data_IF_849446356226
#
_entry.id   IF_849446356226
#
_cell.length_a   1.000
_cell.length_b   1.000
_cell.length_c   1.000
_cell.angle_alpha   90.00
_cell.angle_beta   90.00
_cell.angle_gamma   90.00
#
_symmetry.space_group_name_H-M   'P 1'
#
loop_
_entity.id
_entity.type
_entity.pdbx_description
1 polymer ?
#
# COMPACT_ATOMS: atom_id res chain seq x y z
N UNK A 1 18.59 -19.80 12.59
CA UNK A 1 18.49 -18.49 11.75
C UNK A 1 18.64 -17.42 11.85
N UNK A 2 19.11 -16.17 11.47
CA UNK A 2 19.53 -15.06 11.44
C UNK A 2 18.46 -13.88 11.87
N UNK A 3 18.17 -13.12 12.29
CA UNK A 3 17.29 -11.90 12.69
C UNK A 3 16.83 -11.40 10.92
N UNK A 4 17.66 -11.04 10.40
CA UNK A 4 17.47 -10.68 8.62
C UNK A 4 16.58 -11.51 7.98
N UNK A 5 16.75 -12.81 8.02
CA UNK A 5 16.23 -13.83 7.34
C UNK A 5 15.28 -14.31 7.69
N UNK A 6 14.60 -14.17 9.14
CA UNK A 6 13.63 -13.86 9.92
C UNK A 6 12.54 -12.63 9.30
N UNK A 7 12.85 -11.31 9.79
CA UNK A 7 12.27 -10.68 9.09
C UNK A 7 11.91 -10.64 7.50
N UNK A 8 12.54 -11.01 6.62
CA UNK A 8 12.81 -11.06 5.43
C UNK A 8 11.65 -12.09 5.14
N UNK A 9 11.52 -13.13 5.30
CA UNK A 9 10.74 -14.00 5.49
C UNK A 9 8.59 -14.01 6.13
N UNK A 10 9.19 -13.17 7.07
CA UNK A 10 7.55 -12.02 7.87
C UNK A 10 7.41 -11.37 6.91
N UNK A 11 7.87 -10.28 6.08
CA UNK A 11 7.55 -9.18 5.27
C UNK A 11 7.09 -10.18 3.90
N UNK A 12 7.83 -11.21 3.25
CA UNK A 12 7.21 -11.83 2.26
C UNK A 12 5.80 -12.74 2.38
N UNK A 13 5.46 -13.39 3.64
CA UNK A 13 4.38 -13.76 4.37
C UNK A 13 3.27 -12.26 4.25
N UNK A 14 3.69 -11.56 4.68
CA UNK A 14 2.85 -10.14 4.57
C UNK A 14 2.51 -10.21 3.28
N UNK A 15 2.91 -9.69 2.38
CA UNK A 15 2.95 -9.38 0.92
C UNK A 15 1.43 -10.44 0.78
N UNK A 16 1.82 -11.71 1.03
CA UNK A 16 0.48 -13.16 0.09
C UNK A 16 -0.22 -12.98 1.16
N UNK A 17 -0.75 -12.34 2.76
CA UNK A 17 -1.49 -12.54 3.27
C UNK A 17 -2.47 -11.47 2.94
N UNK A 18 -1.94 -10.53 2.52
CA UNK A 18 -2.79 -8.57 2.14
C UNK A 18 -3.01 -8.65 1.01
N UNK A 19 -2.56 -9.59 0.06
CA UNK A 19 -3.54 -9.54 -1.41
C UNK A 19 -4.17 -10.70 -1.03
N UNK A 20 -4.35 -11.91 -0.48
CA UNK A 20 -5.25 -12.49 0.03
C UNK A 20 -6.98 -12.20 0.26
N UNK A 21 -6.29 -11.15 1.14
CA UNK A 21 -7.58 -10.13 1.64
C UNK A 21 -8.18 -9.37 0.71
N UNK A 22 -7.13 -8.99 -0.30
CA UNK A 22 -7.84 -8.22 -1.55
C UNK A 22 -8.52 -8.78 -2.06
N UNK A 23 -7.76 -10.24 -2.59
CA UNK A 23 -9.01 -10.77 -3.40
C UNK A 23 -10.20 -11.49 -2.96
N UNK A 24 -10.17 -11.99 -1.44
CA UNK A 24 -11.32 -12.23 -0.89
C UNK A 24 -12.66 -11.23 -0.70
N UNK A 25 -11.79 -9.62 -0.36
CA UNK A 25 -13.10 -8.19 -0.55
C UNK A 25 -13.52 -7.99 -1.81
N UNK A 26 -12.84 -8.10 -2.89
CA UNK A 26 -13.65 -8.05 -4.18
C UNK A 26 -14.38 -8.75 -4.72
N UNK A 27 -14.23 -10.13 -4.76
CA UNK A 27 -14.68 -11.30 -4.61
C UNK A 27 -16.22 -10.95 -3.66
N UNK A 28 -16.05 -10.85 -2.30
CA UNK A 28 -17.46 -10.41 -1.69
C UNK A 28 -18.11 -9.08 -2.07
N UNK A 29 -17.43 -8.13 -2.54
CA UNK A 29 -17.93 -6.98 -3.07
C UNK A 29 -19.21 -6.97 -3.82
N UNK A 30 -19.12 -8.84 -5.16
CA UNK A 30 -19.88 -8.84 -6.60
C UNK A 30 -21.14 -8.87 -6.06
N UNK A 31 -21.43 -8.90 -4.98
CA UNK A 31 -22.71 -9.60 -4.34
C UNK A 31 -23.43 -8.59 -3.57
N UNK A 32 -22.82 -7.39 -3.19
CA UNK A 32 -22.93 -6.37 -1.99
C UNK A 32 -24.08 -5.39 -2.81
N UNK A 33 -25.11 -5.12 -2.59
CA UNK A 33 -26.24 -4.17 -2.91
C UNK A 33 -25.88 -2.65 -1.74
N UNK A 34 -25.61 -3.03 -0.96
CA UNK A 34 -26.15 -2.30 0.21
C UNK A 34 -24.78 -1.44 0.07
N UNK A 35 -24.84 0.14 -0.29
CA UNK A 35 -23.50 0.90 -0.93
C UNK A 35 -22.84 1.39 0.31
N UNK A 36 -23.20 1.34 1.45
CA UNK A 36 -22.47 1.71 2.86
C UNK A 36 -21.76 0.74 3.06
N UNK A 37 -22.01 -0.86 3.55
CA UNK A 37 -21.07 -1.92 3.19
C UNK A 37 -20.06 -1.90 2.56
N UNK A 38 -21.15 -1.68 1.10
CA UNK A 38 -19.44 -1.55 -0.22
C UNK A 38 -18.48 -0.87 -0.25
N UNK A 39 -18.63 0.75 0.70
CA UNK A 39 -17.72 1.76 0.53
C UNK A 39 -16.62 1.22 1.79
N UNK A 40 -17.22 0.48 2.77
CA UNK A 40 -16.54 0.08 3.93
C UNK A 40 -15.03 -1.02 3.79
N UNK A 41 -15.90 -1.92 2.63
CA UNK A 41 -15.05 -3.19 2.37
C UNK A 41 -14.09 -2.66 1.47
N UNK A 42 -14.99 -1.89 0.79
CA UNK A 42 -13.86 -1.67 -0.80
C UNK A 42 -12.72 -0.65 0.29
N UNK A 43 -12.72 0.36 1.26
CA UNK A 43 -11.79 0.84 1.95
C UNK A 43 -10.57 0.03 2.21
N UNK A 44 -11.29 -1.06 3.35
CA UNK A 44 -10.31 -2.03 3.76
C UNK A 44 -9.66 -2.61 2.41
N UNK A 45 -10.27 -2.65 1.38
CA UNK A 45 -9.79 -3.87 0.16
C UNK A 45 -8.17 -2.50 -0.35
N UNK A 46 -8.69 -1.11 -0.53
CA UNK A 46 -7.58 -0.23 -0.49
C UNK A 46 -6.60 -0.48 0.00
N UNK A 47 -6.81 -0.15 1.34
CA UNK A 47 -5.58 -0.40 2.47
C UNK A 47 -4.71 -1.97 2.50
N UNK A 48 -5.39 -2.90 2.78
CA UNK A 48 -4.26 -4.23 2.28
C UNK A 48 -3.83 -4.11 1.02
N UNK A 49 -3.94 -3.42 -0.13
CA UNK A 49 -3.50 -3.16 -1.34
C UNK A 49 -2.03 -2.37 -0.87
N UNK A 50 -2.54 -1.49 -0.08
CA UNK A 50 -1.94 -0.46 -0.20
C UNK A 50 -0.27 -1.21 1.04
N UNK A 51 -0.70 -1.74 1.74
CA UNK A 51 -0.07 -2.68 2.39
C UNK A 51 0.94 -3.49 2.20
N UNK A 52 0.28 -4.30 0.87
CA UNK A 52 1.30 -5.52 0.22
C UNK A 52 2.00 -4.34 -0.62
N UNK A 53 2.14 -3.50 -1.32
CA UNK A 53 3.04 -2.63 -1.72
C UNK A 53 4.18 -1.66 -0.86
N UNK A 54 3.15 -1.42 0.17
CA UNK A 54 4.58 -0.89 1.21
C UNK A 54 5.39 -2.22 1.37
N UNK A 55 5.17 -3.29 1.37
CA UNK A 55 6.30 -4.43 1.94
C UNK A 55 7.05 -4.85 1.02
N UNK A 56 6.04 -4.93 -0.30
CA UNK A 56 7.09 -5.21 -1.39
C UNK A 56 8.12 -4.51 -1.82
N UNK A 57 8.26 -2.86 -1.72
CA UNK A 57 8.89 -1.69 -0.99
C UNK A 57 9.92 -1.82 -0.15
N UNK A 58 9.54 -2.06 0.83
CA UNK A 58 10.86 -2.91 1.83
C UNK A 58 11.31 -3.55 1.67
N UNK A 59 10.86 -4.82 1.15
CA UNK A 59 11.41 -5.91 0.70
C UNK A 59 12.49 -5.47 -0.27
N UNK A 60 12.13 -4.50 -1.43
CA UNK A 60 13.11 -4.17 -2.60
C UNK A 60 14.01 -3.44 -1.93
N UNK A 61 13.94 -2.56 -1.11
CA UNK A 61 14.72 -1.70 -0.33
C UNK A 61 16.02 -2.56 0.85
N UNK A 62 15.22 -3.79 1.25
CA UNK A 62 16.32 -4.63 2.40
C UNK A 62 16.83 -5.43 1.22
N UNK A 63 16.73 -5.58 0.05
CA UNK A 63 17.95 -6.83 -0.51
C UNK A 63 18.10 -6.00 -1.64
N UNK A 64 17.86 -4.98 -2.22
CA UNK A 64 18.60 -4.38 -3.94
C UNK A 64 19.07 -3.00 -3.65
N UNK A 65 19.84 -2.83 -3.95
CA UNK A 65 20.79 -1.27 -3.81
C UNK A 65 19.74 -0.19 -4.73
N UNK A 66 18.66 0.27 -4.27
CA UNK A 66 17.66 1.30 -5.10
C UNK A 66 18.23 2.65 -5.43
N UNK A 67 18.27 2.86 -6.73
CA UNK A 67 18.72 4.27 -7.47
C UNK A 67 18.06 5.21 -6.75
N UNK A 68 19.15 6.04 -6.87
CA UNK A 68 19.29 7.44 -6.09
C UNK A 68 17.98 8.30 -6.46
N UNK A 69 16.76 8.93 -5.74
CA UNK A 69 15.60 9.23 -5.93
C UNK A 69 16.47 10.84 -6.76
N UNK A 70 15.68 10.63 -7.86
CA UNK A 70 16.43 11.99 -8.66
C UNK A 70 15.85 13.36 -8.38
N UNK A 71 16.34 14.38 -8.12
CA UNK A 71 15.30 15.97 -7.59
C UNK A 71 14.43 16.49 -8.35
N UNK A 72 14.19 15.71 -9.99
CA UNK A 72 13.18 16.17 -10.38
C UNK A 72 12.10 14.76 -10.34
N UNK A 73 12.16 13.68 -9.62
CA UNK A 73 11.04 13.13 -9.10
C UNK A 73 10.20 13.33 -7.42
N UNK A 74 11.23 14.08 -6.85
CA UNK A 74 11.37 14.60 -5.75
C UNK A 74 10.29 16.03 -5.68
N UNK A 75 10.58 17.05 -6.79
CA UNK A 75 10.14 17.80 -6.92
C UNK A 75 8.60 17.41 -7.98
N UNK A 76 8.18 16.61 -8.48
CA UNK A 76 6.68 16.38 -8.86
C UNK A 76 6.10 15.94 -7.78
N UNK A 77 6.30 14.72 -7.75
CA UNK A 77 5.90 14.33 -5.90
C UNK A 77 5.43 15.35 -4.80
N UNK A 78 6.08 16.43 -4.67
CA UNK A 78 6.25 17.27 -3.73
C UNK A 78 4.80 18.29 -4.77
N UNK A 79 4.84 18.70 -5.56
CA UNK A 79 3.74 19.24 -6.24
C UNK A 79 2.22 18.44 -6.28
N UNK A 80 2.57 17.09 -6.72
CA UNK A 80 1.46 16.02 -6.61
C UNK A 80 0.66 16.10 -5.13
N UNK A 81 1.41 16.39 -3.62
CA UNK A 81 0.97 15.66 -2.38
C UNK A 81 0.39 17.43 -2.29
N UNK A 82 0.83 18.53 -3.00
CA UNK A 82 0.07 19.93 -2.69
C UNK A 82 -0.78 20.14 -3.63
N UNK A 83 -1.19 19.84 -4.93
CA UNK A 83 -2.46 19.71 -5.22
C UNK A 83 -3.30 18.52 -4.68
N UNK A 84 -3.29 17.72 -3.90
CA UNK A 84 -4.29 16.82 -2.74
C UNK A 84 -4.23 17.21 -1.81
N UNK A 85 -3.10 17.91 -1.14
CA UNK A 85 -3.57 18.93 0.23
C UNK A 85 -4.23 20.43 0.16
N UNK A 86 -4.93 20.72 -1.10
CA UNK A 86 -5.30 21.82 -1.50
C UNK A 86 -6.70 22.27 -0.45
N UNK A 87 -6.99 21.14 -0.06
CA UNK A 87 -8.28 21.20 0.72
C UNK A 87 -7.49 21.20 2.40
N UNK A 88 -7.18 22.32 3.09
CA UNK A 88 -6.96 22.46 4.35
C UNK A 88 -5.61 22.71 4.70
N UNK A 89 -5.77 24.07 4.69
CA UNK A 89 -5.06 25.02 5.51
C UNK A 89 -5.32 26.45 5.15
N UNK A 90 -6.32 26.63 5.78
CA UNK A 90 -6.87 27.79 6.54
C UNK A 90 -7.32 27.30 7.48
N UNK A 91 -6.31 27.30 8.39
CA UNK A 91 -5.66 28.13 10.38
C UNK A 91 -4.76 28.54 10.29
#
# INVERSE_FOLDING_TARGET
MSSKNTLLDFIKRQIVVENKIVDSLNEALKSIGNPSVRGVLKGISLDSLKHAEMYDAALKLLTTTQQALSRNILTSRKALLRSISGWRLNL
#
